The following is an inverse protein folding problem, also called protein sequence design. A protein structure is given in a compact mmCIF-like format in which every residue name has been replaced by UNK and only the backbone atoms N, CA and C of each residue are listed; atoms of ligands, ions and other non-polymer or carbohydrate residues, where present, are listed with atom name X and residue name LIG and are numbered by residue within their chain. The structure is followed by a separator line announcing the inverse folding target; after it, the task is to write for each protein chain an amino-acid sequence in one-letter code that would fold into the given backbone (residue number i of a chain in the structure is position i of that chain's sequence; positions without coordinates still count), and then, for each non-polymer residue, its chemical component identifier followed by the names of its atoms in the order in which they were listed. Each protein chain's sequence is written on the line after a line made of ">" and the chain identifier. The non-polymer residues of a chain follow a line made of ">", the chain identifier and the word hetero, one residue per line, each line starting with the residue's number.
data_IF_257761754253
#
_entry.id   IF_257761754253
#
_cell.length_a   1.000
_cell.length_b   1.000
_cell.length_c   1.000
_cell.angle_alpha   90.00
_cell.angle_beta   90.00
_cell.angle_gamma   90.00
#
_symmetry.space_group_name_H-M   'P 1'
#
loop_
_entity.id
_entity.type
_entity.pdbx_description
1 polymer ?
#
# COMPACT_ATOMS: atom_id res chain seq x y z
N UNK A 1 -66.86 14.36 10.12
CA UNK A 1 -67.90 13.49 10.05
C UNK A 1 -67.30 11.92 9.22
N UNK A 2 -68.10 11.40 10.09
CA UNK A 2 -67.77 9.93 9.82
C UNK A 2 -68.45 9.14 8.56
N UNK A 3 -67.70 8.10 8.09
CA UNK A 3 -67.95 7.04 7.56
C UNK A 3 -67.12 6.29 6.67
N UNK A 4 -65.91 5.40 6.95
CA UNK A 4 -66.64 3.59 7.00
C UNK A 4 -66.38 3.07 5.48
N UNK A 5 -66.02 2.33 5.13
CA UNK A 5 -65.24 0.92 5.60
C UNK A 5 -65.31 0.21 4.55
N UNK A 6 -64.53 -0.98 4.74
CA UNK A 6 -64.02 -2.25 4.06
C UNK A 6 -62.63 -2.24 3.44
N UNK A 7 -61.73 -2.94 3.48
CA UNK A 7 -61.41 -4.25 4.13
C UNK A 7 -61.06 -5.05 2.62
N UNK A 8 -59.65 -5.60 2.69
CA UNK A 8 -59.41 -7.00 1.97
C UNK A 8 -58.00 -6.80 2.30
N UNK A 9 -57.36 -7.98 3.54
CA UNK A 9 -56.38 -7.97 3.77
C UNK A 9 -55.47 -9.49 3.34
N UNK A 10 -54.83 -9.44 2.48
CA UNK A 10 -53.81 -10.66 1.78
C UNK A 10 -52.64 -10.58 2.00
N UNK A 11 -52.79 -11.63 3.33
CA UNK A 11 -52.00 -11.76 4.07
C UNK A 11 -50.28 -13.07 3.10
N UNK A 12 -49.26 -12.30 2.80
CA UNK A 12 -48.61 -12.77 2.38
C UNK A 12 -47.85 -14.10 3.47
N UNK A 13 -47.78 -15.17 3.11
CA UNK A 13 -47.28 -16.36 4.52
C UNK A 13 -45.94 -16.40 4.17
N UNK A 14 -45.55 -16.64 5.20
CA UNK A 14 -43.69 -16.92 5.87
C UNK A 14 -43.71 -18.02 5.26
N UNK A 15 -42.92 -18.37 4.32
CA UNK A 15 -42.19 -19.61 4.23
C UNK A 15 -40.86 -20.31 5.03
N UNK A 16 -40.94 -20.43 6.06
CA UNK A 16 -39.99 -21.30 6.79
C UNK A 16 -39.37 -22.07 6.02
N UNK A 17 -37.81 -22.45 4.81
CA UNK A 17 -37.31 -23.07 4.69
C UNK A 17 -36.19 -23.23 5.88
N UNK A 18 -35.78 -24.15 6.64
CA UNK A 18 -35.94 -25.62 6.27
C UNK A 18 -34.12 -25.65 6.43
N UNK A 19 -33.62 -25.95 7.71
CA UNK A 19 -32.00 -26.08 7.70
C UNK A 19 -32.52 -27.79 7.31
N UNK A 20 -31.27 -27.97 6.11
CA UNK A 20 -31.36 -29.11 5.85
C UNK A 20 -29.69 -30.04 5.81
N UNK A 21 -29.52 -29.94 7.09
CA UNK A 21 -28.20 -31.07 7.25
C UNK A 21 -28.32 -32.44 6.30
N UNK A 22 -27.97 -32.59 5.51
CA UNK A 22 -27.59 -33.67 4.46
C UNK A 22 -26.36 -33.72 4.66
N UNK A 23 -26.46 -34.76 5.75
CA UNK A 23 -25.32 -35.84 5.93
C UNK A 23 -25.24 -36.93 4.62
N UNK A 24 -23.93 -36.58 4.18
CA UNK A 24 -23.50 -37.53 2.68
C UNK A 24 -22.43 -38.16 3.69
N UNK A 25 -22.80 -39.46 4.21
CA UNK A 25 -21.75 -40.16 4.25
C UNK A 25 -20.57 -40.92 3.18
N UNK A 26 -20.21 -40.03 2.93
CA UNK A 26 -19.13 -40.87 1.80
C UNK A 26 -17.52 -40.89 2.01
N UNK A 27 -17.48 -42.71 2.64
CA UNK A 27 -15.96 -42.83 3.02
C UNK A 27 -15.49 -42.42 1.27
N UNK A 28 -14.81 -41.49 1.75
CA UNK A 28 -13.59 -40.97 0.96
C UNK A 28 -12.42 -41.24 1.89
N UNK A 29 -11.23 -42.00 1.38
CA UNK A 29 -10.11 -42.54 1.78
C UNK A 29 -9.12 -42.03 1.80
N UNK A 30 -9.06 -41.32 2.59
CA UNK A 30 -8.12 -40.18 3.05
C UNK A 30 -6.57 -40.06 2.44
N UNK A 31 -6.72 -39.51 1.25
CA UNK A 31 -5.13 -38.79 0.21
C UNK A 31 -4.43 -38.21 1.82
N UNK A 32 -3.32 -38.22 2.23
CA UNK A 32 -2.29 -37.97 3.59
C UNK A 32 -2.76 -36.21 2.65
N UNK A 33 -3.27 -35.24 3.47
CA UNK A 33 -2.88 -33.77 3.42
C UNK A 33 -1.53 -33.72 4.02
N UNK A 34 -0.86 -33.40 2.50
CA UNK A 34 0.99 -33.76 2.97
C UNK A 34 1.11 -32.05 3.48
N UNK A 35 1.91 -31.89 5.18
CA UNK A 35 1.79 -30.95 5.82
C UNK A 35 3.26 -30.34 5.00
N UNK A 36 3.41 -29.21 4.67
CA UNK A 36 4.17 -28.50 3.36
C UNK A 36 5.13 -27.81 5.18
N UNK A 37 5.93 -27.33 5.42
CA UNK A 37 7.10 -26.57 5.85
C UNK A 37 6.95 -25.34 5.37
N UNK A 38 7.28 -24.21 6.55
CA UNK A 38 7.55 -23.36 6.43
C UNK A 38 7.70 -22.45 5.75
N UNK A 39 9.21 -22.96 5.47
CA UNK A 39 10.61 -22.87 4.20
C UNK A 39 9.42 -23.12 2.61
N UNK A 40 9.23 -24.02 2.68
CA UNK A 40 8.24 -24.54 1.28
C UNK A 40 6.71 -23.93 0.93
N UNK A 41 6.55 -23.42 2.20
CA UNK A 41 5.17 -22.70 1.79
C UNK A 41 5.64 -21.30 1.54
N UNK A 42 6.78 -20.56 2.53
CA UNK A 42 6.99 -19.30 1.91
C UNK A 42 7.72 -19.19 0.75
N UNK A 43 8.57 -20.49 0.13
CA UNK A 43 8.96 -20.38 -1.39
C UNK A 43 8.11 -19.99 -2.60
N UNK A 44 6.87 -21.48 -2.21
CA UNK A 44 5.93 -21.70 -2.97
C UNK A 44 5.11 -20.01 -3.33
N UNK A 45 4.86 -19.38 -2.15
CA UNK A 45 4.23 -18.13 -2.29
C UNK A 45 4.82 -16.71 -2.72
N UNK A 46 5.98 -17.15 -3.17
CA UNK A 46 7.39 -16.15 -3.07
C UNK A 46 7.76 -16.57 -4.58
N UNK A 47 7.63 -17.79 -4.80
CA UNK A 47 7.74 -18.14 -6.32
C UNK A 47 6.72 -18.32 -7.59
N UNK A 48 5.73 -17.61 -7.72
CA UNK A 48 4.97 -16.83 -8.19
C UNK A 48 5.57 -15.65 -9.41
N UNK A 49 4.84 -15.62 -10.63
CA UNK A 49 4.95 -14.89 -11.31
C UNK A 49 4.50 -13.29 -10.87
N UNK A 50 6.14 -12.56 -10.70
CA UNK A 50 5.41 -11.26 -10.59
C UNK A 50 5.54 -10.16 -11.52
N UNK A 51 4.75 -8.74 -11.36
CA UNK A 51 4.89 -7.89 -12.55
C UNK A 51 6.25 -7.32 -12.35
N UNK A 52 6.69 -6.93 -11.53
CA UNK A 52 8.26 -6.49 -11.13
C UNK A 52 9.22 -7.84 -11.30
N UNK A 53 9.83 -8.10 -12.69
CA UNK A 53 10.63 -9.00 -13.15
C UNK A 53 12.42 -8.58 -11.74
N UNK A 54 12.56 -7.30 -11.32
CA UNK A 54 13.47 -7.39 -10.93
C UNK A 54 12.67 -6.88 -9.34
N UNK A 55 12.82 -7.20 -8.36
CA UNK A 55 12.36 -6.36 -7.03
C UNK A 55 13.49 -5.53 -6.54
N UNK A 56 14.78 -5.19 -7.06
CA UNK A 56 15.55 -4.43 -7.15
C UNK A 56 15.38 -2.69 -7.11
N UNK A 57 15.50 -2.31 -6.13
CA UNK A 57 15.35 -0.23 -5.91
C UNK A 57 16.43 0.09 -5.36
N UNK A 58 16.42 1.43 -5.54
CA UNK A 58 17.86 1.79 -5.20
C UNK A 58 17.43 2.48 -3.38
N UNK A 59 18.17 2.03 -2.83
CA UNK A 59 18.57 2.62 -1.66
C UNK A 59 19.72 3.94 -1.15
N UNK A 60 19.82 5.01 -0.56
CA UNK A 60 20.24 5.94 -0.16
C UNK A 60 20.43 6.03 0.86
N UNK A 61 21.76 6.81 1.23
CA UNK A 61 22.07 7.06 2.68
C UNK A 61 22.15 8.06 3.07
N UNK A 62 21.07 9.22 4.03
CA UNK A 62 20.90 10.46 4.22
C UNK A 62 21.79 10.70 5.46
N UNK A 63 22.66 11.35 5.42
CA UNK A 63 23.49 12.02 6.38
C UNK A 63 23.30 12.87 7.19
N UNK A 64 23.28 12.56 8.84
CA UNK A 64 22.30 14.23 9.41
C UNK A 64 23.72 14.99 10.22
N UNK A 65 23.70 16.22 9.91
CA UNK A 65 24.65 16.84 9.77
C UNK A 65 24.19 18.39 10.73
N UNK A 66 24.25 18.93 12.08
CA UNK A 66 23.75 20.22 12.99
C UNK A 66 23.83 21.50 11.64
N UNK A 67 22.52 22.45 11.03
CA UNK A 67 22.67 23.27 10.63
C UNK A 67 23.19 24.15 11.30
N UNK A 68 24.10 25.71 10.69
CA UNK A 68 24.77 26.64 11.27
C UNK A 68 23.68 27.34 11.06
N UNK A 69 22.02 27.71 11.49
CA UNK A 69 21.13 28.67 11.04
C UNK A 69 20.24 28.65 12.22
N UNK A 70 19.26 29.45 12.16
CA UNK A 70 18.35 30.06 13.06
C UNK A 70 17.31 29.18 13.21
N UNK A 71 16.65 28.65 14.52
CA UNK A 71 15.80 27.82 15.47
C UNK A 71 14.68 28.04 14.68
N UNK A 72 14.06 26.86 13.90
CA UNK A 72 12.81 26.55 13.34
C UNK A 72 12.47 25.31 14.39
N UNK A 73 11.21 25.47 14.76
CA UNK A 73 10.72 24.27 15.64
C UNK A 73 10.17 23.29 14.62
N UNK A 74 10.75 22.26 15.22
CA UNK A 74 10.06 20.79 14.53
C UNK A 74 11.36 19.88 14.82
N UNK A 75 11.32 18.28 14.18
CA UNK A 75 12.62 17.42 14.46
C UNK A 75 13.28 17.76 13.26
N UNK A 76 13.24 18.16 11.69
CA UNK A 76 14.46 18.82 11.21
C UNK A 76 14.47 20.12 10.90
N UNK A 77 14.43 20.96 12.40
CA UNK A 77 14.49 22.86 12.12
C UNK A 77 15.69 22.79 12.10
N UNK A 78 16.73 22.86 12.75
CA UNK A 78 18.69 22.68 12.58
C UNK A 78 19.34 21.83 12.50
N UNK A 79 18.52 21.00 11.36
CA UNK A 79 19.89 19.60 10.56
C UNK A 79 19.48 20.19 9.02
N UNK A 80 20.76 19.77 8.35
CA UNK A 80 21.21 19.78 7.65
C UNK A 80 20.81 18.26 6.58
N UNK A 81 20.69 18.00 5.40
CA UNK A 81 20.30 16.33 5.26
C UNK A 81 22.10 16.33 3.81
N UNK A 82 22.52 15.39 3.92
CA UNK A 82 23.44 15.36 2.71
C UNK A 82 23.16 13.57 1.99
N UNK A 83 22.97 13.58 0.76
CA UNK A 83 22.24 12.32 0.44
C UNK A 83 23.29 11.65 -0.55
N UNK A 84 24.12 10.21 -0.08
CA UNK A 84 24.75 9.61 -0.74
C UNK A 84 24.01 8.23 -1.15
N UNK A 85 23.61 8.71 -2.73
CA UNK A 85 23.36 7.49 -3.86
C UNK A 85 23.53 6.37 -3.96
N UNK A 86 24.96 5.97 -3.36
CA UNK A 86 25.48 4.21 -3.57
C UNK A 86 26.23 4.49 -2.03
N UNK A 87 25.16 3.79 -1.04
CA UNK A 87 26.08 3.78 -0.01
C UNK A 87 26.76 2.38 -0.17
N UNK A 88 27.66 2.05 0.68
CA UNK A 88 28.22 0.40 1.30
C UNK A 88 27.34 -0.19 1.86
N UNK A 89 26.78 -1.48 1.43
CA UNK A 89 26.20 -2.63 2.23
C UNK A 89 27.08 -3.66 2.93
N UNK A 90 26.68 -4.42 3.67
CA UNK A 90 27.58 -5.84 4.26
C UNK A 90 28.59 -5.53 4.95
N UNK A 91 29.48 -6.69 5.44
CA UNK A 91 30.43 -6.07 6.65
C UNK A 91 31.70 -5.22 5.91
N UNK A 92 31.80 -4.65 4.89
CA UNK A 92 32.63 -3.48 4.84
C UNK A 92 32.82 -2.44 5.00
N UNK A 93 31.34 -2.35 5.75
CA UNK A 93 30.85 -1.46 6.93
C UNK A 93 32.10 -0.92 7.90
N UNK A 94 33.35 -0.32 6.80
CA UNK A 94 34.42 -0.04 7.64
C UNK A 94 33.90 0.96 9.39
N UNK A 95 34.34 0.53 10.17
CA UNK A 95 34.11 1.11 11.59
C UNK A 95 34.67 2.61 11.28
N UNK A 96 34.48 3.42 10.85
CA UNK A 96 35.25 4.94 10.39
C UNK A 96 33.94 5.65 11.74
N UNK A 97 34.60 6.34 13.09
CA UNK A 97 34.15 6.42 13.44
C UNK A 97 33.93 8.50 13.26
N UNK A 98 32.72 8.24 12.17
CA UNK A 98 32.08 9.73 12.37
C UNK A 98 30.95 9.66 13.40
N UNK A 99 31.03 11.05 13.88
CA UNK A 99 29.63 10.82 14.86
C UNK A 99 28.56 11.32 14.45
N UNK A 100 28.58 11.60 12.92
CA UNK A 100 26.99 12.22 12.38
C UNK A 100 25.95 10.87 12.13
N UNK A 101 24.94 11.31 13.34
CA UNK A 101 23.41 9.60 12.83
C UNK A 101 23.27 10.21 10.83
N UNK A 102 22.73 8.84 10.68
CA UNK A 102 22.82 8.76 9.51
C UNK A 102 20.95 7.94 9.07
N UNK A 103 20.58 7.64 8.23
CA UNK A 103 19.36 6.62 8.01
C UNK A 103 19.27 6.51 6.77
N UNK A 104 18.98 5.51 6.19
CA UNK A 104 18.40 4.74 4.64
C UNK A 104 17.38 4.90 4.33
N UNK A 105 17.40 5.28 2.85
CA UNK A 105 15.67 5.51 2.21
C UNK A 105 15.84 4.40 0.66
N UNK A 106 14.57 3.58 1.15
CA UNK A 106 14.65 2.54 -0.13
C UNK A 106 13.69 3.56 -1.04
N UNK A 107 14.24 3.46 -2.16
CA UNK A 107 13.91 4.48 -3.15
C UNK A 107 12.25 3.88 -4.26
N UNK A 108 11.40 2.93 -3.44
CA UNK A 108 10.16 2.58 -4.04
C UNK A 108 9.62 4.05 -4.78
N UNK A 109 9.53 4.63 -4.60
CA UNK A 109 9.44 6.01 -5.50
C UNK A 109 9.82 6.08 -6.90
N UNK A 110 10.71 5.52 -6.81
CA UNK A 110 11.35 4.94 -8.55
C UNK A 110 11.35 4.10 -9.24
N UNK A 111 9.99 3.20 -8.83
CA UNK A 111 9.90 1.81 -8.88
C UNK A 111 9.15 2.00 -10.42
N UNK A 112 8.23 2.86 -10.56
CA UNK A 112 7.65 3.12 -11.89
C UNK A 112 7.35 4.48 -12.20
N UNK A 113 7.17 5.28 -13.16
CA UNK A 113 7.16 6.34 -13.61
C UNK A 113 5.25 6.91 -12.52
N UNK A 114 4.99 6.28 -12.77
CA UNK A 114 3.32 7.23 -12.51
C UNK A 114 2.69 5.32 -11.27
N UNK A 115 3.38 4.26 -11.03
CA UNK A 115 2.88 3.84 -10.44
C UNK A 115 4.09 3.50 -9.01
N UNK A 116 3.97 4.94 -8.29
CA UNK A 116 5.55 4.91 -7.41
C UNK A 116 4.92 4.16 -5.76
N UNK A 117 6.06 4.04 -5.60
CA UNK A 117 6.19 3.57 -3.97
C UNK A 117 5.58 2.25 -3.94
N UNK A 118 5.28 2.27 -2.25
CA UNK A 118 3.98 1.16 -2.55
C UNK A 118 2.90 0.54 -2.79
N UNK A 119 2.50 1.02 -3.53
CA UNK A 119 1.44 0.81 -4.59
C UNK A 119 1.75 0.07 -5.06
N UNK A 120 2.88 0.26 -6.12
CA UNK A 120 3.69 -0.43 -7.29
C UNK A 120 3.91 -2.42 -5.96
N UNK A 121 4.52 -2.17 -5.31
CA UNK A 121 4.84 -3.18 -4.50
C UNK A 121 3.27 -3.79 -4.21
N UNK A 122 2.43 -4.06 -3.47
CA UNK A 122 0.74 -4.29 -3.62
C UNK A 122 -0.13 -4.94 -4.34
N UNK A 123 0.21 -3.80 -5.72
CA UNK A 123 -0.12 -4.25 -7.35
C UNK A 123 0.95 -5.69 -7.98
N UNK A 124 1.97 -5.50 -7.47
CA UNK A 124 3.05 -6.81 -7.99
C UNK A 124 2.29 -8.01 -7.40
N UNK A 125 2.33 -8.36 -6.38
CA UNK A 125 1.28 -9.45 -6.31
C UNK A 125 0.49 -10.15 -6.85
N UNK A 126 -0.56 -8.83 -7.35
CA UNK A 126 -2.12 -8.68 -7.25
C UNK A 126 -2.46 -8.99 -8.72
N UNK A 127 -2.00 -8.23 -9.89
CA UNK A 127 -2.08 -8.40 -10.70
C UNK A 127 -1.92 -9.45 -11.90
N UNK A 128 -0.68 -10.14 -11.57
CA UNK A 128 -0.91 -11.57 -11.77
C UNK A 128 -1.47 -12.33 -12.10
N UNK A 129 -2.31 -12.64 -10.72
CA UNK A 129 -3.41 -12.94 -10.33
C UNK A 129 -4.84 -12.70 -11.27
N UNK A 130 -5.01 -11.20 -11.82
CA UNK A 130 -5.98 -10.84 -12.63
C UNK A 130 -5.48 -11.11 -13.83
N UNK A 131 -4.67 -11.45 -14.65
CA UNK A 131 -4.46 -12.03 -15.70
C UNK A 131 -4.30 -13.70 -16.04
N UNK A 132 -3.39 -13.97 -14.67
CA UNK A 132 -4.10 -15.61 -14.98
C UNK A 132 -5.31 -16.06 -14.58
N UNK A 133 -6.06 -15.44 -14.36
CA UNK A 133 -7.91 -15.52 -13.88
C UNK A 133 -8.68 -14.70 -15.29
N UNK A 134 -8.00 -14.42 -16.66
CA UNK A 134 -8.57 -13.56 -17.78
C UNK A 134 -9.79 -12.45 -16.98
N UNK A 135 -9.54 -12.11 -15.72
CA UNK A 135 -10.29 -10.83 -15.58
C UNK A 135 -10.26 -9.69 -16.39
N UNK A 136 -11.51 -8.56 -16.65
CA UNK A 136 -11.84 -8.24 -17.59
C UNK A 136 -11.66 -6.93 -17.38
N UNK A 137 -12.04 -6.11 -15.89
CA UNK A 137 -12.60 -5.25 -15.59
C UNK A 137 -12.24 -5.58 -13.79
N UNK A 138 -11.98 -4.18 -13.35
CA UNK A 138 -11.34 -3.65 -12.19
C UNK A 138 -12.11 -2.72 -12.06
N UNK A 139 -12.21 -2.87 -10.30
CA UNK A 139 -13.37 -1.56 -9.45
C UNK A 139 -12.64 -1.21 -8.49
N UNK A 140 -12.01 -0.50 -8.00
CA UNK A 140 -11.55 0.22 -6.58
C UNK A 140 -11.74 1.55 -6.50
N UNK A 141 -11.82 2.24 -5.36
CA UNK A 141 -11.87 3.49 -4.98
C UNK A 141 -10.73 4.35 -4.60
N UNK A 142 -10.91 5.73 -3.85
CA UNK A 142 -10.01 6.41 -3.55
C UNK A 142 -10.82 7.81 -3.05
N UNK A 143 -9.54 8.42 -2.11
CA UNK A 143 -9.59 10.04 -2.68
C UNK A 143 -9.33 10.80 -3.83
N UNK A 144 -9.81 11.95 -4.29
CA UNK A 144 -9.80 12.46 -5.51
C UNK A 144 -8.70 12.57 -5.94
N UNK A 145 -7.58 12.88 -5.35
CA UNK A 145 -5.82 12.73 -5.56
C UNK A 145 -5.34 11.07 -5.04
N UNK A 146 -5.88 10.46 -4.79
CA UNK A 146 -5.50 8.65 -5.01
C UNK A 146 -4.29 8.55 -5.67
N UNK A 147 -3.08 8.27 -5.09
CA UNK A 147 -2.14 7.22 -5.47
C UNK A 147 -2.21 5.67 -5.68
N UNK A 148 -3.49 5.19 -4.89
CA UNK A 148 -4.19 4.10 -5.12
C UNK A 148 -4.93 3.40 -6.66
N UNK A 149 -5.68 4.54 -6.72
CA UNK A 149 -6.64 4.62 -8.12
C UNK A 149 -6.13 4.78 -8.98
N UNK A 150 -4.99 5.62 -9.22
CA UNK A 150 -3.99 6.29 -10.23
C UNK A 150 -2.81 4.66 -10.63
N UNK A 151 -2.54 4.22 -9.53
CA UNK A 151 -1.83 3.12 -9.64
C UNK A 151 -2.51 1.67 -10.29
N UNK A 152 -3.73 1.55 -9.80
CA UNK A 152 -4.37 0.50 -10.24
C UNK A 152 -5.00 0.47 -11.58
N UNK A 153 -5.24 2.06 -12.15
CA UNK A 153 -5.67 2.39 -13.51
C UNK A 153 -4.94 2.39 -14.73
N UNK A 154 -3.47 2.81 -14.24
CA UNK A 154 -2.08 2.79 -15.35
C UNK A 154 -1.91 1.39 -15.23
N UNK A 155 -2.30 0.48 -14.20
CA UNK A 155 -1.39 -0.85 -14.23
C UNK A 155 -2.86 -1.55 -14.80
N UNK A 156 -3.99 -1.71 -14.81
CA UNK A 156 -5.22 -2.11 -15.52
C UNK A 156 -4.73 -1.93 -17.17
N UNK A 157 -4.51 -0.28 -17.45
CA UNK A 157 -4.78 -0.31 -18.96
C UNK A 157 -2.91 -0.69 -19.48
N UNK A 158 -1.99 -0.84 -18.95
CA UNK A 158 -0.86 -1.38 -19.57
C UNK A 158 -1.35 -3.19 -19.50
N UNK A 159 -1.95 -3.83 -19.02
CA UNK A 159 -2.48 -5.00 -19.50
C UNK A 159 -3.87 -5.46 -20.46
N UNK A 160 -4.20 -4.28 -20.71
CA UNK A 160 -5.88 -4.28 -21.58
C UNK A 160 -6.68 -4.56 -20.47
N UNK A 161 -6.83 -4.71 -19.15
CA UNK A 161 -7.85 -3.97 -18.17
C UNK A 161 -8.48 -3.15 -18.16
N UNK A 162 -9.96 -3.30 -18.07
CA UNK A 162 -10.88 -2.00 -17.44
C UNK A 162 -10.94 -1.28 -16.31
N UNK A 163 -10.39 -0.43 -15.82
CA UNK A 163 -10.47 -0.08 -14.26
C UNK A 163 -11.62 1.25 -14.13
N UNK A 164 -12.52 0.80 -13.34
CA UNK A 164 -13.85 1.88 -12.59
C UNK A 164 -13.04 2.37 -11.55
N UNK A 165 -13.12 3.47 -11.48
CA UNK A 165 -12.35 4.36 -10.22
C UNK A 165 -13.56 4.83 -9.38
N UNK A 166 -13.98 4.83 -8.41
CA UNK A 166 -15.11 5.57 -7.39
C UNK A 166 -14.00 6.63 -6.96
N UNK A 167 -14.39 7.65 -7.52
CA UNK A 167 -13.27 9.17 -6.45
C UNK A 167 -14.07 9.57 -5.50
N UNK A 168 -13.96 10.06 -4.23
CA UNK A 168 -14.70 10.69 -2.95
C UNK A 168 -14.64 12.31 -3.67
N UNK A 169 -15.55 12.72 -3.72
CA UNK A 169 -15.85 14.35 -3.64
C UNK A 169 -15.80 14.53 -4.90
N UNK A 170 -16.09 15.81 -5.23
CA UNK A 170 -15.80 16.35 -6.60
C UNK A 170 -14.97 16.27 -8.02
N UNK A 171 -15.92 16.51 -8.67
CA UNK A 171 -14.36 16.62 -9.25
C UNK A 171 -14.01 17.99 -9.48
N UNK A 172 -12.83 17.69 -9.47
CA UNK A 172 -11.36 19.35 -9.65
C UNK A 172 -11.92 20.02 -11.05
N UNK A 173 -11.83 21.80 -11.21
CA UNK A 173 -12.09 22.29 -12.38
C UNK A 173 -11.09 22.00 -13.31
N UNK A 174 -9.81 21.49 -12.62
CA UNK A 174 -8.49 21.83 -13.35
C UNK A 174 -8.12 20.18 -12.70
N UNK A 175 -7.76 19.13 -13.69
CA UNK A 175 -7.17 17.71 -13.22
C UNK A 175 -5.57 18.06 -13.40
N UNK A 176 -5.56 17.53 -11.90
CA UNK A 176 -3.60 17.13 -12.32
C UNK A 176 -3.47 16.32 -11.35
N UNK A 177 -1.83 15.75 -11.55
CA UNK A 177 -1.39 15.11 -10.34
C UNK A 177 -2.23 13.53 -10.61
N UNK A 178 -2.45 12.75 -10.02
CA UNK A 178 -3.07 11.83 -9.19
C UNK A 178 -4.37 11.57 -10.05
N UNK A 179 -5.07 12.65 -9.73
CA UNK A 179 -6.55 12.71 -10.73
C UNK A 179 -6.72 13.16 -12.11
N UNK A 180 -5.63 13.60 -12.61
CA UNK A 180 -5.75 13.35 -13.75
C UNK A 180 -4.95 12.39 -14.64
N UNK A 181 -4.28 11.80 -13.80
CA UNK A 181 -3.72 10.42 -14.27
C UNK A 181 -4.89 8.89 -14.04
N UNK A 182 -5.85 9.01 -13.31
CA UNK A 182 -6.46 8.50 -13.06
C UNK A 182 -7.38 8.55 -14.25
N UNK A 183 -7.74 10.36 -14.59
CA UNK A 183 -8.71 10.67 -15.77
C UNK A 183 -8.45 9.95 -17.10
N UNK A 184 -6.82 9.56 -17.18
CA UNK A 184 -6.31 9.40 -18.83
C UNK A 184 -6.77 7.66 -18.88
N UNK A 185 -6.14 6.83 -17.75
CA UNK A 185 -6.03 5.95 -17.70
C UNK A 185 -7.65 4.93 -17.15
N UNK A 186 -8.26 5.49 -16.88
CA UNK A 186 -9.35 4.33 -16.27
C UNK A 186 -10.39 5.46 -16.21
N UNK A 187 -11.65 4.40 -15.72
CA UNK A 187 -13.49 4.74 -16.45
C UNK A 187 -13.54 6.12 -14.51
N UNK A 188 -13.75 6.92 -14.64
CA UNK A 188 -13.64 7.71 -13.28
C UNK A 188 -15.04 7.76 -12.88
N UNK A 189 -15.86 7.64 -11.93
CA UNK A 189 -17.33 8.50 -11.55
C UNK A 189 -16.73 8.93 -10.10
N UNK A 190 -17.17 10.50 -10.26
CA UNK A 190 -16.83 11.24 -8.78
C UNK A 190 -18.06 10.55 -7.31
N UNK A 191 -18.15 10.15 -6.30
CA UNK A 191 -18.71 10.06 -5.89
C UNK A 191 -18.98 10.95 -4.26
N UNK A 192 -20.14 11.19 -3.94
CA UNK A 192 -20.50 12.17 -2.61
C UNK A 192 -20.03 11.45 -1.52
N UNK A 193 -19.52 12.23 -0.50
CA UNK A 193 -18.59 11.50 0.67
C UNK A 193 -19.55 10.76 1.62
N UNK A 194 -21.15 10.85 1.32
CA UNK A 194 -21.84 10.17 2.53
C UNK A 194 -22.24 8.48 1.34
N UNK A 195 -21.97 8.55 0.45
CA UNK A 195 -21.55 7.14 -0.22
C UNK A 195 -20.70 6.57 -0.02
N UNK A 196 -19.59 6.92 -0.02
CA UNK A 196 -17.91 6.85 0.25
C UNK A 196 -17.92 6.54 1.63
N UNK A 197 -18.76 6.95 2.75
CA UNK A 197 -18.80 6.41 3.85
C UNK A 197 -18.97 4.72 4.01
N UNK A 198 -19.59 4.41 3.14
CA UNK A 198 -20.16 2.69 3.00
C UNK A 198 -19.29 2.03 1.09
N UNK A 199 -18.45 2.50 1.40
CA UNK A 199 -17.51 2.62 0.40
C UNK A 199 -17.55 0.87 0.01
N UNK A 200 -17.73 -0.34 1.03
CA UNK A 200 -17.67 -1.47 0.48
C UNK A 200 -19.07 -1.93 -0.16
N UNK A 201 -20.03 -1.22 0.55
CA UNK A 201 -21.83 -1.09 -0.61
C UNK A 201 -21.48 -0.41 -1.90
N UNK A 202 -21.01 0.35 -1.63
CA UNK A 202 -20.78 1.28 -3.33
C UNK A 202 -19.95 0.27 -4.02
N UNK A 203 -19.05 -0.47 -3.61
CA UNK A 203 -17.96 -0.63 -4.30
C UNK A 203 -18.88 -2.08 -4.92
N UNK A 204 -19.42 -3.01 -3.86
CA UNK A 204 -20.01 -4.16 -4.87
C UNK A 204 -21.36 -3.69 -5.55
N UNK A 205 -21.82 -2.57 -5.62
CA UNK A 205 -23.19 -2.47 -5.93
C UNK A 205 -22.55 -1.91 -7.50
N UNK A 206 -21.43 -0.92 -7.75
CA UNK A 206 -20.88 -0.72 -8.77
C UNK A 206 -20.77 -2.40 -9.99
N UNK A 207 -19.25 -3.01 -8.82
CA UNK A 207 -19.20 -4.31 -9.52
C UNK A 207 -20.21 -5.03 -10.13
N UNK A 208 -21.50 -5.06 -9.47
CA UNK A 208 -22.75 -5.95 -9.83
C UNK A 208 -23.18 -5.12 -11.16
N UNK A 209 -23.08 -3.99 -11.52
CA UNK A 209 -23.19 -2.96 -12.52
C UNK A 209 -22.49 -3.27 -13.62
N UNK A 210 -21.29 -3.28 -13.04
CA UNK A 210 -20.36 -3.74 -14.33
C UNK A 210 -20.53 -5.22 -14.83
N UNK A 211 -20.40 -5.75 -13.79
CA UNK A 211 -20.72 -7.43 -14.37
C UNK A 211 -21.94 -7.10 -14.93
N UNK A 212 -23.04 -6.81 -14.52
CA UNK A 212 -24.56 -7.51 -15.33
C UNK A 212 -24.98 -8.68 -15.43
N UNK A 213 -26.11 -8.70 -15.82
CA UNK A 213 -26.88 -10.26 -15.91
C UNK A 213 -26.01 -11.48 -15.87
N UNK A 214 -25.03 -11.64 -17.06
CA UNK A 214 -23.97 -12.61 -17.60
C UNK A 214 -22.47 -12.19 -17.04
N UNK A 215 -22.09 -11.47 -16.31
CA UNK A 215 -21.07 -11.37 -15.84
C UNK A 215 -20.67 -11.97 -14.45
N UNK A 216 -19.57 -12.11 -14.23
CA UNK A 216 -18.92 -12.62 -12.67
C UNK A 216 -18.12 -11.61 -12.32
N UNK A 217 -18.64 -11.86 -10.47
CA UNK A 217 -17.59 -11.03 -9.53
C UNK A 217 -16.77 -12.21 -9.32
N UNK A 218 -15.57 -11.29 -9.01
CA UNK A 218 -14.19 -12.32 -8.38
C UNK A 218 -13.84 -11.64 -7.08
N UNK A 219 -13.62 -12.46 -6.00
CA UNK A 219 -12.90 -12.30 -5.13
C UNK A 219 -11.31 -12.32 -5.23
N UNK A 220 -10.39 -11.31 -4.94
CA UNK A 220 -8.65 -11.99 -4.94
C UNK A 220 -8.20 -12.92 -4.02
N UNK A 221 -9.35 -12.90 -3.38
CA UNK A 221 -9.10 -14.34 -1.90
C UNK A 221 -9.39 -15.21 -2.94
N UNK A 222 -10.78 -15.73 -3.48
CA UNK A 222 -11.16 -16.70 -4.11
C UNK A 222 -9.27 -17.31 -5.28
N UNK A 223 -9.54 -16.35 -6.05
CA UNK A 223 -8.38 -16.79 -6.78
C UNK A 223 -7.13 -17.07 -6.73
N UNK A 224 -6.63 -16.31 -5.48
CA UNK A 224 -5.16 -16.64 -4.65
C UNK A 224 -5.84 -18.56 -4.27
N UNK A 225 -6.87 -18.78 -3.27
CA UNK A 225 -6.51 -19.70 -2.94
C UNK A 225 -7.07 -21.09 -3.91
N UNK A 226 -7.62 -20.71 -5.27
CA UNK A 226 -7.73 -21.59 -6.32
C UNK A 226 -6.22 -21.77 -7.08
N UNK A 227 -5.56 -20.55 -7.06
CA UNK A 227 -4.02 -20.38 -7.76
C UNK A 227 -3.11 -21.79 -6.47
N UNK A 228 -3.09 -21.18 -5.21
CA UNK A 228 -2.16 -22.16 -4.29
C UNK A 228 -2.76 -23.86 -4.81
N UNK A 229 -4.16 -24.32 -4.71
CA UNK A 229 -4.31 -25.28 -4.87
C UNK A 229 -4.34 -25.89 -6.49
N UNK A 230 -4.23 -25.43 -7.24
CA UNK A 230 -3.75 -25.51 -8.81
C UNK A 230 -2.27 -26.10 -8.96
N UNK A 231 -1.61 -25.02 -7.94
CA UNK A 231 0.03 -25.79 -8.10
C UNK A 231 0.33 -26.41 -7.67
N UNK A 232 -0.32 -27.74 -6.14
CA UNK A 232 -0.22 -28.61 -5.94
C UNK A 232 -0.30 -29.97 -7.03
N UNK A 233 -0.85 -29.36 -8.14
CA UNK A 233 -0.57 -30.64 -8.99
C UNK A 233 -0.59 -30.36 -10.08
N UNK A 234 1.04 -31.33 -10.20
CA UNK A 234 1.49 -31.06 -11.89
C UNK A 234 0.87 -31.39 -13.02
N UNK A 235 0.80 -30.31 -13.65
CA UNK A 235 0.25 -30.49 -15.12
C UNK A 235 -0.46 -29.87 -15.61
N UNK A 236 -1.40 -28.89 -16.28
CA UNK A 236 -0.85 -28.90 -17.62
C UNK A 236 -0.97 -27.32 -18.01
N UNK A 237 0.15 -27.26 -19.33
CA UNK A 237 0.08 -25.94 -19.65
C UNK A 237 -1.44 -25.55 -20.84
N UNK A 238 -1.86 -24.84 -20.80
CA UNK A 238 -3.60 -24.40 -21.00
C UNK A 238 -3.27 -23.34 -22.19
N UNK A 239 -3.21 -23.65 -23.61
CA UNK A 239 -3.02 -22.42 -24.81
C UNK A 239 -3.48 -20.83 -24.78
N UNK A 240 -2.89 -20.52 -25.63
CA UNK A 240 -2.38 -18.98 -25.63
C UNK A 240 -3.75 -19.13 -27.17
N UNK A 241 -5.26 -18.98 -27.42
CA UNK A 241 -5.93 -19.02 -28.16
C UNK A 241 -6.21 -17.40 -28.58
N UNK A 242 -5.91 -17.34 -29.94
CA UNK A 242 -6.06 -16.10 -30.68
C UNK A 242 -6.92 -15.25 -30.96
N UNK A 243 -6.24 -14.24 -31.40
CA UNK A 243 -7.30 -13.07 -31.67
C UNK A 243 -8.05 -12.97 -32.63
N UNK A 244 -9.35 -12.92 -31.82
CA UNK A 244 -10.60 -12.78 -33.13
C UNK A 244 -12.30 -12.86 -32.17
N UNK A 245 -12.90 -11.63 -32.36
CA UNK A 245 -14.01 -11.51 -32.02
C UNK A 245 -14.00 -10.69 -30.58
N UNK A 246 -14.56 -9.75 -30.71
CA UNK A 246 -15.03 -8.59 -29.81
C UNK A 246 -17.01 -8.59 -29.97
N UNK A 247 -17.07 -9.38 -29.47
CA UNK A 247 -18.35 -9.51 -28.35
C UNK A 247 -19.08 -10.67 -28.11
N UNK A 248 -19.34 -10.55 -26.71
CA UNK A 248 -20.18 -11.26 -25.98
C UNK A 248 -19.13 -12.77 -24.58
N UNK A 249 -18.08 -12.19 -24.44
CA UNK A 249 -17.29 -12.91 -23.09
C UNK A 249 -18.25 -12.46 -22.36
N UNK A 250 -18.82 -13.53 -21.35
CA UNK A 250 -18.90 -12.63 -20.19
C UNK A 250 -18.08 -12.17 -19.19
N UNK A 251 -18.08 -11.05 -18.46
CA UNK A 251 -17.28 -10.14 -18.16
C UNK A 251 -17.01 -10.57 -16.32
N UNK A 252 -16.07 -10.52 -16.54
CA UNK A 252 -14.98 -10.83 -14.84
C UNK A 252 -14.48 -9.31 -14.35
N UNK A 253 -15.44 -9.17 -12.87
CA UNK A 253 -15.27 -8.36 -12.19
C UNK A 253 -14.34 -8.71 -11.34
N UNK A 254 -13.10 -7.97 -10.49
CA UNK A 254 -12.80 -7.78 -9.76
C UNK A 254 -12.63 -6.52 -8.50
N UNK A 255 -12.93 -6.68 -7.34
CA UNK A 255 -13.10 -5.86 -6.71
C UNK A 255 -11.52 -5.71 -5.74
N UNK A 256 -10.94 -4.30 -6.22
CA UNK A 256 -9.69 -3.79 -5.29
C UNK A 256 -10.08 -3.35 -4.40
N UNK A 257 -9.94 -3.21 -2.98
CA UNK A 257 -10.07 -2.33 -1.91
C UNK A 257 -9.38 -1.35 -1.89
N UNK A 258 -9.37 -0.28 -1.29
CA UNK A 258 -8.77 0.89 -0.85
C UNK A 258 -7.52 0.79 -0.47
N UNK A 259 -6.07 1.48 -0.54
CA UNK A 259 -5.12 1.13 -0.89
C UNK A 259 -4.82 -0.30 -1.08
N UNK A 260 -5.46 -1.08 -1.56
CA UNK A 260 -5.21 -2.55 -1.92
C UNK A 260 -5.03 -3.18 -0.63
N UNK A 261 -6.32 -3.15 0.30
CA UNK A 261 -6.18 -3.54 1.85
C UNK A 261 -6.56 -4.79 1.87
N UNK A 262 -5.69 -5.80 1.01
CA UNK A 262 -6.37 -7.21 1.23
C UNK A 262 -5.05 -8.35 1.06
N UNK A 263 -5.04 -9.41 1.82
CA UNK A 263 -3.98 -10.29 2.35
C UNK A 263 -3.04 -10.30 1.35
N UNK A 264 -3.76 -10.65 -0.62
CA UNK A 264 -3.02 -10.95 -1.60
C UNK A 264 -1.82 -9.49 -1.64
N UNK A 265 -2.17 -8.50 -1.11
CA UNK A 265 -1.06 -7.14 -1.58
C UNK A 265 0.28 -7.40 -0.51
N UNK A 266 -0.23 -8.03 0.72
CA UNK A 266 0.89 -8.46 1.69
C UNK A 266 2.12 -9.18 0.93
N UNK A 267 1.95 -9.95 0.36
CA UNK A 267 2.62 -10.66 -0.65
C UNK A 267 4.09 -10.32 -1.45
N UNK A 268 3.60 -8.45 -1.62
CA UNK A 268 4.55 -8.07 -2.67
C UNK A 268 5.33 -6.82 -1.61
N UNK A 269 4.82 -6.70 -0.58
CA UNK A 269 5.74 -6.55 0.76
C UNK A 269 6.28 -7.27 1.17
N UNK A 270 5.69 -8.53 1.55
CA UNK A 270 6.84 -9.52 2.27
C UNK A 270 7.85 -9.85 0.94
N UNK A 271 7.98 -9.62 -0.23
CA UNK A 271 8.89 -9.90 -1.32
C UNK A 271 9.44 -8.85 -0.93
N UNK A 272 9.51 -7.59 -1.07
CA UNK A 272 10.18 -6.80 -0.76
C UNK A 272 11.40 -6.59 0.51
N UNK A 273 10.79 -7.14 1.89
CA UNK A 273 11.30 -7.77 2.82
C UNK A 273 12.64 -8.72 2.52
N UNK A 274 11.91 -9.81 1.82
CA UNK A 274 12.79 -10.78 1.10
C UNK A 274 14.28 -10.09 0.41
N UNK A 275 13.82 -9.19 -0.61
CA UNK A 275 15.09 -8.63 -0.91
C UNK A 275 15.57 -7.94 0.02
N UNK A 276 15.05 -7.13 0.83
CA UNK A 276 16.44 -6.29 1.61
C UNK A 276 17.05 -7.04 2.35
N UNK A 277 16.51 -8.04 2.91
CA UNK A 277 16.96 -8.73 3.78
C UNK A 277 18.34 -10.34 3.27
N UNK A 278 18.60 -9.85 1.98
CA UNK A 278 19.61 -9.80 1.14
C UNK A 278 21.03 -9.81 2.05
N UNK A 279 22.22 -10.79 2.28
CA UNK A 279 23.19 -10.25 2.56
C UNK A 279 23.99 -9.09 2.27
N UNK A 280 24.18 -8.86 1.21
CA UNK A 280 24.67 -7.62 0.57
C UNK A 280 23.95 -6.31 0.97
N UNK A 281 22.86 -6.07 1.21
CA UNK A 281 21.84 -5.19 1.69
C UNK A 281 22.15 -5.11 2.85
N UNK A 282 20.87 -5.29 3.85
CA UNK A 282 20.47 -5.28 5.23
C UNK A 282 20.77 -6.42 6.02
N UNK A 283 21.03 -7.74 5.39
CA UNK A 283 21.27 -9.15 6.33
C UNK A 283 19.97 -9.31 7.10
N UNK A 284 19.83 -10.69 7.27
CA UNK A 284 19.60 -11.13 8.18
C UNK A 284 19.45 -10.81 9.81
N UNK A 285 20.72 -10.71 10.43
CA UNK A 285 21.32 -10.55 11.67
C UNK A 285 21.30 -9.25 12.20
N UNK A 286 21.05 -8.18 11.46
CA UNK A 286 21.33 -6.87 11.85
C UNK A 286 19.95 -6.38 12.44
N UNK A 287 19.88 -5.50 13.47
CA UNK A 287 18.56 -4.96 14.00
C UNK A 287 18.23 -4.04 13.22
N UNK A 288 17.07 -4.15 12.29
CA UNK A 288 16.46 -2.40 11.35
C UNK A 288 15.19 -2.35 12.24
N UNK A 289 14.88 -1.10 12.32
CA UNK A 289 14.04 -0.16 12.54
C UNK A 289 13.91 0.46 10.85
N UNK A 290 12.59 -0.09 10.32
CA UNK A 290 11.91 0.24 9.60
C UNK A 290 10.71 1.38 9.86
N UNK A 291 10.79 2.73 8.99
CA UNK A 291 10.38 3.26 8.97
C UNK A 291 9.22 3.94 7.77
N UNK A 292 7.89 3.81 7.93
CA UNK A 292 6.91 3.68 6.74
C UNK A 292 5.94 5.09 7.20
N UNK A 293 5.47 5.72 6.43
CA UNK A 293 4.12 6.43 6.52
C UNK A 293 3.09 5.32 6.39
N UNK A 294 1.88 5.64 6.73
CA UNK A 294 0.72 5.13 7.15
C UNK A 294 -1.34 5.74 6.63
N UNK A 295 -1.09 5.54 5.56
CA UNK A 295 -2.59 5.68 4.78
C UNK A 295 -3.81 4.58 5.40
N UNK A 296 -3.60 3.73 4.88
CA UNK A 296 -4.70 2.34 5.33
C UNK A 296 -3.75 1.12 6.43
N UNK A 297 -2.49 1.65 6.40
CA UNK A 297 -1.48 0.51 7.13
C UNK A 297 -1.30 -0.75 6.46
N UNK A 298 -2.00 -1.39 5.66
CA UNK A 298 -1.48 -2.28 4.76
C UNK A 298 0.10 -2.23 4.56
N UNK A 299 0.67 -1.86 3.95
CA UNK A 299 2.28 -1.67 3.71
C UNK A 299 3.06 -1.74 5.23
N UNK A 300 2.59 -1.08 5.94
CA UNK A 300 3.37 -1.19 7.72
C UNK A 300 3.38 -2.74 8.03
N UNK A 301 1.78 -3.06 7.75
CA UNK A 301 1.41 -4.41 8.30
C UNK A 301 2.11 -5.68 7.38
N UNK A 302 2.26 -5.43 6.34
CA UNK A 302 3.32 -6.15 5.23
C UNK A 302 4.58 -6.41 5.36
N UNK A 303 5.28 -5.51 5.85
CA UNK A 303 6.47 -5.26 6.56
C UNK A 303 6.57 -6.17 7.84
N UNK A 304 5.87 -5.92 8.48
CA UNK A 304 5.89 -6.56 9.99
C UNK A 304 5.86 -8.26 10.06
N UNK A 305 4.36 -8.90 9.73
CA UNK A 305 4.63 -9.90 8.63
C UNK A 305 5.77 -10.77 7.78
N UNK A 306 5.90 -9.84 7.02
CA UNK A 306 7.40 -9.97 6.41
C UNK A 306 8.80 -10.48 7.11
N UNK A 307 9.15 -9.43 7.90
CA UNK A 307 9.89 -9.25 8.97
C UNK A 307 9.88 -11.15 10.14
N UNK A 308 8.34 -11.09 10.44
CA UNK A 308 8.45 -12.59 11.40
C UNK A 308 8.09 -13.75 10.81
N UNK A 309 8.01 -13.81 9.40
CA UNK A 309 7.85 -15.37 8.00
C UNK A 309 9.36 -15.40 8.28
N UNK A 310 10.50 -14.36 8.06
CA UNK A 310 11.87 -14.68 7.81
C UNK A 310 12.32 -14.50 8.46
N UNK A 311 12.25 -14.50 9.87
CA UNK A 311 12.48 -14.68 11.55
C UNK A 311 13.70 -13.55 11.51
N UNK A 312 13.64 -12.50 11.23
CA UNK A 312 14.04 -11.10 11.36
C UNK A 312 14.12 -10.39 12.51
N UNK A 313 15.33 -10.05 12.65
CA UNK A 313 15.19 -9.31 14.56
C UNK A 313 14.75 -7.39 13.89
N UNK A 314 13.80 -7.45 12.71
CA UNK A 314 13.80 -6.16 12.23
C UNK A 314 12.18 -5.50 12.81
N UNK A 315 12.22 -4.17 13.50
CA UNK A 315 11.14 -3.63 13.75
C UNK A 315 10.32 -2.83 12.67
N UNK A 316 9.15 -2.64 13.00
CA UNK A 316 8.41 -1.78 12.15
C UNK A 316 7.82 -0.45 12.59
N UNK A 317 8.16 0.47 12.53
CA UNK A 317 7.03 1.76 12.87
C UNK A 317 6.69 2.55 12.02
N UNK A 318 5.19 3.03 12.20
CA UNK A 318 4.09 3.46 11.27
C UNK A 318 3.63 4.20 11.58
N UNK A 319 3.80 5.59 10.94
CA UNK A 319 3.54 6.67 11.18
C UNK A 319 2.07 7.16 10.58
N UNK A 320 0.91 6.94 11.66
CA UNK A 320 -0.39 6.93 11.48
C UNK A 320 -0.68 8.29 10.88
N UNK A 321 -1.58 8.61 9.66
CA UNK A 321 -1.88 9.55 9.04
C UNK A 321 -3.60 9.58 8.87
N UNK A 322 -4.36 8.91 8.40
CA UNK A 322 -5.79 8.38 7.97
C UNK A 322 -7.13 8.73 9.31
N UNK A 323 -6.27 7.78 10.29
CA UNK A 323 -7.48 7.25 11.13
C UNK A 323 -6.79 7.01 12.31
N UNK A 324 -7.92 6.27 13.56
CA UNK A 324 -7.36 6.29 14.68
C UNK A 324 -6.49 5.37 15.02
N UNK A 325 -5.62 4.85 15.96
CA UNK A 325 -4.95 3.84 16.46
C UNK A 325 -5.74 2.82 16.76
N UNK A 326 -7.01 2.63 16.98
CA UNK A 326 -8.30 2.12 17.31
C UNK A 326 -8.04 0.82 16.05
N UNK A 327 -8.51 1.76 14.62
CA UNK A 327 -8.84 1.15 13.74
C UNK A 327 -7.31 0.52 12.73
N UNK A 328 -6.88 1.17 13.13
CA UNK A 328 -5.21 0.72 12.72
C UNK A 328 -4.76 -0.94 13.22
N UNK A 329 -5.32 -0.84 14.73
CA UNK A 329 -5.23 -2.54 15.13
C UNK A 329 -6.06 -3.57 14.70
N UNK A 330 -6.92 -2.96 14.64
CA UNK A 330 -8.46 -3.88 14.23
C UNK A 330 -7.83 -4.41 12.40
N UNK A 331 -7.48 -3.13 11.62
CA UNK A 331 -6.42 -3.26 9.82
C UNK A 331 -6.17 -4.64 10.75
N UNK A 332 -4.85 -4.33 11.16
CA UNK A 332 -4.12 -5.36 11.19
C UNK A 332 -4.30 -6.55 11.78
N UNK A 333 -4.70 -6.91 13.36
CA UNK A 333 -5.26 -7.68 13.25
C UNK A 333 -6.33 -8.83 11.99
N UNK A 334 -7.19 -7.89 11.40
CA UNK A 334 -8.02 -8.48 10.47
C UNK A 334 -6.91 -8.75 9.22
N UNK A 335 -5.91 -8.29 8.69
CA UNK A 335 -4.99 -8.48 7.78
C UNK A 335 -3.95 -9.65 8.25
N UNK A 336 -3.64 -9.76 9.76
CA UNK A 336 -3.02 -11.03 10.28
C UNK A 336 -4.00 -12.55 10.02
N UNK A 337 -5.15 -12.14 10.73
CA UNK A 337 -6.16 -13.46 10.50
C UNK A 337 -6.05 -13.94 9.37
N UNK A 338 -6.58 -12.55 8.29
CA UNK A 338 -6.50 -13.08 7.03
C UNK A 338 -5.67 -13.93 6.47
N UNK A 339 -4.34 -13.66 6.45
CA UNK A 339 -2.69 -13.81 6.19
C UNK A 339 -2.50 -15.65 6.87
N UNK A 340 -3.05 -15.59 8.18
CA UNK A 340 -3.16 -16.94 8.93
C UNK A 340 -4.24 -17.85 8.21
N UNK A 341 -5.16 -17.83 8.16
CA UNK A 341 -6.05 -18.61 7.22
C UNK A 341 -5.96 -19.03 6.15
N UNK A 342 -5.57 -17.91 5.29
CA UNK A 342 -4.94 -18.46 3.78
C UNK A 342 -3.22 -18.82 3.75
N UNK A 343 -2.81 -18.59 4.19
CA UNK A 343 -1.50 -18.88 4.19
C UNK A 343 -0.82 -19.99 5.08
N UNK A 344 -1.69 -20.73 6.01
CA UNK A 344 -1.85 -22.17 6.94
C UNK A 344 -0.94 -21.51 8.19
N UNK A 345 -1.18 -22.32 9.41
CA UNK A 345 -1.07 -22.37 10.94
C UNK A 345 0.38 -22.88 11.24
N UNK A 346 1.39 -22.64 10.25
CA UNK A 346 2.69 -23.27 10.71
C UNK A 346 3.84 -22.15 10.85
N UNK A 347 3.38 -21.12 10.38
CA UNK A 347 3.90 -19.64 11.12
C UNK A 347 3.72 -19.75 12.69
N UNK A 348 4.83 -20.03 13.70
CA UNK A 348 4.59 -20.53 14.60
C UNK A 348 3.78 -19.54 15.67
N UNK A 349 3.13 -20.63 16.33
CA UNK A 349 2.38 -19.67 17.47
C UNK A 349 3.41 -18.55 18.57
N UNK A 350 4.61 -19.07 18.24
CA UNK A 350 5.51 -18.11 19.06
C UNK A 350 5.93 -16.96 18.08
N UNK A 351 5.75 -16.69 16.98
CA UNK A 351 5.94 -15.51 15.83
C UNK A 351 5.23 -14.35 16.38
N UNK A 352 3.64 -15.08 16.79
CA UNK A 352 2.95 -13.32 17.06
C UNK A 352 2.53 -13.86 18.26
N UNK A 353 3.29 -13.47 19.42
CA UNK A 353 2.85 -14.24 20.85
C UNK A 353 1.42 -12.92 20.86
N UNK A 354 0.81 -13.42 21.93
CA UNK A 354 -0.68 -12.61 22.69
C UNK A 354 -0.68 -11.20 22.64
N UNK A 355 0.83 -10.39 22.63
CA UNK A 355 0.77 -9.18 23.40
C UNK A 355 1.48 -7.88 22.93
N UNK A 356 1.97 -7.64 21.79
CA UNK A 356 1.96 -6.62 20.97
C UNK A 356 2.27 -6.96 18.70
N UNK A 357 1.38 -6.18 18.90
CA UNK A 357 1.64 -5.97 17.21
C UNK A 357 2.48 -6.59 16.34
N UNK A 358 2.58 -6.70 15.09
CA UNK A 358 3.67 -6.49 14.21
C UNK A 358 4.09 -5.20 13.75
N UNK A 359 2.77 -3.86 14.24
CA UNK A 359 3.97 -2.76 14.16
C UNK A 359 3.60 -1.89 14.91
N UNK A 360 4.91 -1.15 15.45
CA UNK A 360 4.67 -0.12 16.45
C UNK A 360 4.20 1.42 15.77
N UNK A 361 2.78 1.46 15.98
CA UNK A 361 1.94 2.58 15.56
C UNK A 361 1.80 4.04 16.29
N UNK A 362 2.55 5.01 15.47
CA UNK A 362 3.20 6.23 16.45
C UNK A 362 2.20 7.00 15.48
N UNK A 363 1.90 8.12 16.47
CA UNK A 363 1.49 9.48 15.69
C UNK A 363 2.40 10.71 14.81
N UNK A 364 1.88 11.09 14.23
CA UNK A 364 2.05 12.12 13.11
C UNK A 364 2.77 13.26 14.35
N UNK A 365 4.09 13.81 14.67
CA UNK A 365 4.78 15.04 15.40
C UNK A 365 3.78 16.38 15.30
N UNK A 366 3.65 16.71 13.79
CA UNK A 366 1.89 17.75 14.30
C UNK A 366 0.95 16.92 13.96
N UNK A 367 -0.16 16.84 14.73
CA UNK A 367 -1.64 16.24 14.48
C UNK A 367 -2.27 16.64 13.95
N UNK A 368 -2.98 16.55 12.64
CA UNK A 368 -3.93 17.33 12.01
C UNK A 368 -5.18 16.18 11.21
N UNK A 369 -6.01 16.92 10.75
CA UNK A 369 -7.06 15.81 10.16
C UNK A 369 -5.96 15.71 8.52
N UNK A 370 -6.39 14.21 8.05
CA UNK A 370 -5.80 13.73 7.34
C UNK A 370 -5.95 14.53 5.25
N UNK A 371 -5.05 14.55 5.01
CA UNK A 371 -4.84 15.41 3.92
C UNK A 371 -4.76 16.88 3.88
N UNK A 372 -4.88 17.36 5.02
CA UNK A 372 -4.24 18.81 5.35
C UNK A 372 -3.04 18.75 5.65
N UNK A 373 -2.60 20.51 5.13
CA UNK A 373 -1.25 20.95 5.03
C UNK A 373 -0.82 21.68 6.07
N UNK A 374 -0.26 21.79 7.05
CA UNK A 374 0.15 22.84 7.86
C UNK A 374 1.73 23.94 7.54
N UNK A 375 1.62 25.39 8.05
CA UNK A 375 2.43 26.28 7.38
C UNK A 375 3.97 25.33 8.00
N UNK A 376 4.78 25.81 6.79
CA UNK A 376 6.11 25.60 7.06
C UNK A 376 6.53 23.83 6.28
N UNK A 377 5.68 22.89 6.27
CA UNK A 377 5.95 21.79 5.68
C UNK A 377 6.09 21.53 4.63
N UNK A 378 5.44 22.45 3.56
CA UNK A 378 5.85 22.86 1.85
C UNK A 378 7.70 23.46 1.93
N UNK A 379 8.02 24.42 2.64
CA UNK A 379 9.14 24.87 3.00
C UNK A 379 10.35 23.49 3.47
N UNK A 380 9.61 22.87 4.55
CA UNK A 380 10.61 21.70 4.82
C UNK A 380 10.79 20.65 3.74
N UNK A 381 9.79 20.09 2.68
CA UNK A 381 9.64 19.57 1.49
C UNK A 381 10.63 20.32 0.82
N UNK A 382 10.96 21.41 0.61
CA UNK A 382 11.65 22.09 -0.66
C UNK A 382 13.09 22.00 0.32
N UNK A 383 13.28 22.12 1.32
CA UNK A 383 14.40 22.06 2.24
C UNK A 383 15.26 20.18 1.90
N UNK A 384 14.60 19.80 1.85
CA UNK A 384 14.84 18.28 1.84
C UNK A 384 15.38 18.12 0.32
N UNK A 385 14.35 18.31 -0.91
CA UNK A 385 14.46 17.93 -1.68
C UNK A 385 15.62 18.73 -2.48
N UNK A 386 16.20 20.12 -2.15
CA UNK A 386 17.46 21.08 -2.99
C UNK A 386 18.48 20.17 -1.66
N UNK A 387 18.54 19.82 -0.83
CA UNK A 387 19.25 19.11 -0.01
C UNK A 387 19.79 17.59 -0.40
N UNK A 388 18.94 17.37 -1.04
CA UNK A 388 19.09 15.58 -1.53
C UNK A 388 18.80 15.30 -2.68
N UNK A 389 17.83 15.82 -3.31
CA UNK A 389 17.86 15.05 -4.41
C UNK A 389 16.61 13.99 -4.23
N UNK A 390 15.79 13.97 -3.00
CA UNK A 390 15.14 13.46 -2.64
C UNK A 390 13.50 14.27 -2.59
N UNK A 391 12.08 14.12 -3.80
CA UNK A 391 11.27 14.90 -3.06
C UNK A 391 10.16 13.83 -2.07
N UNK A 392 9.56 14.80 -1.35
CA UNK A 392 9.04 14.09 -0.66
C UNK A 392 7.46 14.90 -0.09
N UNK A 393 6.73 14.70 -0.22
CA UNK A 393 5.16 15.27 -0.04
C UNK A 393 4.53 15.55 1.50
N UNK A 394 4.24 16.77 2.00
CA UNK A 394 3.66 16.98 3.38
C UNK A 394 2.25 16.31 3.89
N UNK A 395 2.51 14.95 2.81
CA UNK A 395 1.02 14.54 3.90
C UNK A 395 1.34 13.03 3.85
N UNK A 396 2.42 12.11 3.13
CA UNK A 396 2.52 10.99 3.45
C UNK A 396 4.43 11.06 4.34
N UNK A 397 5.28 10.99 2.89
CA UNK A 397 6.20 10.68 3.06
C UNK A 397 7.12 11.98 4.12
N UNK A 398 6.99 13.12 4.22
CA UNK A 398 7.77 13.93 4.75
C UNK A 398 7.36 13.58 6.59
N UNK A 399 6.25 12.62 6.96
CA UNK A 399 5.93 11.75 8.46
C UNK A 399 6.89 10.96 8.62
N UNK A 400 7.34 9.95 7.76
CA UNK A 400 8.41 9.27 7.49
C UNK A 400 9.24 9.30 7.61
N UNK A 401 9.90 10.71 6.91
CA UNK A 401 11.27 11.23 6.97
C UNK A 401 11.59 12.11 8.23
N UNK A 402 10.45 12.85 9.02
CA UNK A 402 10.52 13.34 10.14
C UNK A 402 10.89 12.14 11.33
N UNK A 403 10.05 11.03 11.47
CA UNK A 403 10.58 9.88 12.11
C UNK A 403 12.05 9.17 12.38
N UNK A 404 11.96 8.89 10.81
CA UNK A 404 13.37 7.88 10.47
C UNK A 404 14.47 8.97 11.23
N UNK A 405 14.68 10.73 10.92
CA UNK A 405 15.61 11.51 11.54
C UNK A 405 15.49 11.64 12.93
N UNK A 406 13.99 11.66 13.63
CA UNK A 406 14.37 11.40 15.01
C UNK A 406 15.05 10.14 15.43
N UNK A 407 14.40 8.83 15.16
CA UNK A 407 15.26 7.41 15.35
C UNK A 407 16.90 7.23 15.17
N UNK A 408 17.33 8.10 14.23
CA UNK A 408 18.30 7.59 13.74
C UNK A 408 19.27 8.92 14.55
N UNK A 409 18.49 9.69 15.17
CA UNK A 409 19.44 10.70 16.24
C UNK A 409 19.51 9.86 17.90
N UNK A 410 18.58 9.21 17.97
CA UNK A 410 17.73 8.28 19.04
C UNK A 410 18.74 7.07 19.72
N UNK A 411 19.10 6.64 18.15
CA UNK A 411 20.08 5.31 18.27
C UNK A 411 21.76 5.60 18.78
N UNK A 412 22.29 4.81 19.72
CA UNK A 412 23.49 5.29 20.42
C UNK A 412 24.29 3.94 19.01
N UNK A 413 25.94 4.03 18.92
CA UNK A 413 26.70 3.71 18.40
C UNK A 413 26.33 2.08 18.50
N UNK A 414 26.19 1.19 17.68
CA UNK A 414 26.13 -0.32 17.28
C UNK A 414 24.74 -0.46 17.85
N UNK A 415 23.80 0.63 17.44
CA UNK A 415 22.50 0.36 17.51
C UNK A 415 21.30 -0.23 16.51
N UNK A 416 20.41 -0.08 16.53
CA UNK A 416 19.32 -0.48 15.21
C UNK A 416 19.78 0.45 14.21
N UNK A 417 19.94 0.20 12.86
CA UNK A 417 20.03 0.65 11.96
C UNK A 417 18.58 0.75 11.24
N UNK A 418 18.14 2.50 10.84
CA UNK A 418 17.11 3.45 10.91
C UNK A 418 17.08 3.17 8.74
N UNK A 419 15.67 2.80 8.79
CA UNK A 419 15.94 2.57 7.48
C UNK A 419 14.55 3.02 6.84
N UNK A 420 14.22 3.66 6.31
CA UNK A 420 12.60 4.44 5.77
C UNK A 420 12.25 3.75 4.33
N UNK A 421 11.39 3.60 4.14
CA UNK A 421 10.33 3.20 2.85
C UNK A 421 10.16 4.45 1.89
N UNK A 422 10.39 5.10 1.30
CA UNK A 422 9.79 6.20 0.96
C UNK A 422 8.36 5.04 -0.61
N UNK A 423 7.45 5.92 0.12
CA UNK A 423 6.08 5.10 -0.52
C UNK A 423 5.84 5.74 -1.65
N UNK A 424 6.62 6.98 -1.71
CA UNK A 424 5.90 7.44 -3.44
C UNK A 424 5.51 8.73 -3.07
N UNK A 425 3.81 8.62 -3.78
CA UNK A 425 2.87 10.00 -3.45
C UNK A 425 3.46 11.29 -4.19
N UNK A 426 4.44 11.73 -4.60
CA UNK A 426 4.68 12.94 -5.23
C UNK A 426 3.82 13.93 -6.21
N UNK A 427 3.05 13.19 -6.86
CA UNK A 427 1.93 13.34 -8.09
C UNK A 427 0.70 13.94 -7.09
N UNK A 428 0.82 13.87 -5.76
CA UNK A 428 -0.04 14.59 -5.08
C UNK A 428 0.08 16.11 -4.64
N UNK A 429 1.43 16.25 -4.71
CA UNK A 429 1.58 17.83 -4.89
C UNK A 429 1.49 18.38 -5.46
N UNK A 430 0.61 18.22 -6.86
CA UNK A 430 -0.04 18.96 -7.39
C UNK A 430 -1.42 19.59 -7.06
N UNK A 431 -2.36 18.34 -6.78
CA UNK A 431 -3.34 18.96 -6.10
C UNK A 431 -3.05 19.82 -5.04
N UNK A 432 -2.62 18.94 -3.92
CA UNK A 432 -2.08 19.94 -2.90
C UNK A 432 -1.94 21.29 -3.23
N UNK A 433 -0.86 21.81 -3.98
CA UNK A 433 -0.95 23.50 -5.38
C UNK A 433 -2.23 24.26 -4.94
N UNK A 434 -2.67 23.13 -5.93
CA UNK A 434 -4.23 23.86 -6.05
C UNK A 434 -5.24 24.03 -4.82
N UNK A 435 -5.08 23.02 -4.26
CA UNK A 435 -5.67 23.59 -2.57
C UNK A 435 -5.07 24.91 -1.89
N UNK A 436 -3.61 24.77 -1.65
CA UNK A 436 -3.00 25.26 -0.40
C UNK A 436 -2.30 26.39 -1.41
N UNK A 437 -2.39 27.34 -2.24
CA UNK A 437 -1.91 28.20 -2.69
C UNK A 437 -1.29 28.99 -2.48
N UNK A 438 -1.50 29.52 -0.68
CA UNK A 438 -0.67 30.54 -0.10
C UNK A 438 0.48 29.64 0.07
N UNK A 439 0.91 28.53 0.64
CA UNK A 439 2.19 27.99 0.95
C UNK A 439 2.73 27.36 -0.48
N UNK A 440 2.48 26.66 -1.36
CA UNK A 440 3.45 26.68 -2.49
C UNK A 440 3.48 28.52 -3.58
N UNK A 441 2.93 29.22 -3.32
CA UNK A 441 3.68 30.90 -3.30
C UNK A 441 4.62 31.10 -2.72
N UNK A 442 4.51 30.89 -1.64
CA UNK A 442 5.40 31.50 -0.57
C UNK A 442 7.05 30.66 -0.84
N UNK A 443 6.84 29.69 -1.54
CA UNK A 443 8.41 28.63 -2.27
C UNK A 443 9.28 29.79 -3.11
N UNK A 444 8.42 30.65 -3.57
CA UNK A 444 9.13 31.39 -4.70
C UNK A 444 9.73 32.98 -4.01
N UNK A 445 9.26 33.33 -3.02
CA UNK A 445 9.72 34.74 -2.28
C UNK A 445 10.84 34.17 -1.84
N UNK A 446 11.01 33.20 -0.92
CA UNK A 446 12.05 32.44 -0.29
C UNK A 446 13.62 32.59 -1.25
N UNK A 447 13.88 32.73 -2.51
CA UNK A 447 14.82 32.85 -3.25
C UNK A 447 14.99 34.24 -3.97
N UNK A 448 14.39 35.20 -2.89
CA UNK A 448 14.17 36.68 -4.10
C UNK A 448 15.71 37.51 -3.15
N UNK A 449 16.80 36.90 -2.77
CA UNK A 449 17.90 37.65 -2.33
C UNK A 449 18.65 37.44 -3.33
N UNK A 450 18.75 36.94 -4.68
CA UNK A 450 19.28 36.54 -5.96
C UNK A 450 19.17 37.56 -6.99
N UNK A 451 17.96 38.08 -6.90
CA UNK A 451 17.12 39.29 -8.67
C UNK A 451 17.82 40.31 -8.43
N UNK A 452 18.82 40.67 -7.99
CA UNK A 452 19.66 41.81 -7.66
C UNK A 452 20.99 41.81 -8.52
N UNK A 453 21.33 40.59 -9.14
CA UNK A 453 22.57 40.66 -10.09
C UNK A 453 22.20 40.08 -11.98
N UNK A 454 20.84 40.82 -12.01
CA UNK A 454 20.57 40.72 -13.62
C UNK A 454 20.38 41.91 -14.01
N UNK A 455 19.88 43.30 -13.74
CA UNK A 455 20.22 44.52 -14.08
C UNK A 455 21.24 45.30 -14.06
#
# INVERSE_FOLDING_TARGET
>A
MKLQGLTSIRTIKAMKTGLCLAQFSSHSQGLPKVKLSDEELMSKVLNRRWMLHIPDTEIHQIKLSPSQGRNRDGPSGNLSFLNNTKPYFGDDLMEKGSEDSFFYVVRDDLLHPLVNGNKARKLDALLPLLVDYSVTDVVTCGGCQSAHAAAVAVSCAERGLKSHLLLRGEQPEILTGYNLISTIYGDITYVPRSIYAHRMNMLKSHADLVASNTGHILCCNDILESSLSAQSSTSSSGHIDDHGNTENHPRKVVIINEGAGDVVALLGVIRLVQYLCQSYLLGKERQIKLVVDAGTGTTAIGLGIGAQCLGLPWEVTAVMLADTIDAYRQQEQKLISDFRTRFGFHLTDHCLNEVDGVVHWVARFHQRKFGNVLEGETETCQQIAQQTGVLVDPVYTLAAWEMATQLSREEMEGGAQVVMLHTGGTLGMFGLAQRYKSYFRKLKEGSSSVKAALH
#
